data_IF_053865758046
#
_entry.id   IF_053865758046
#
_cell.length_a   1.000
_cell.length_b   1.000
_cell.length_c   1.000
_cell.angle_alpha   90.00
_cell.angle_beta   90.00
_cell.angle_gamma   90.00
#
_symmetry.space_group_name_H-M   'P 1'
#
loop_
_entity.id
_entity.type
_entity.pdbx_description
1 polymer ?
#
# COMPACT_ATOMS: atom_id res chain seq x y z
N UNK A 1 19.54 -8.22 30.21
CA UNK A 1 20.25 -8.46 29.12
C UNK A 1 19.66 -7.98 28.04
N UNK A 2 19.78 -6.64 27.37
CA UNK A 2 18.89 -5.47 26.69
C UNK A 2 18.98 -6.82 25.57
N UNK A 3 17.64 -6.43 24.81
CA UNK A 3 17.08 -7.11 24.07
C UNK A 3 17.41 -5.73 22.93
N UNK A 4 18.60 -6.13 22.11
CA UNK A 4 19.00 -5.30 20.57
C UNK A 4 17.72 -5.62 19.80
N UNK A 5 17.23 -4.32 19.48
CA UNK A 5 16.33 -4.56 18.39
C UNK A 5 17.07 -4.20 17.30
N UNK A 6 17.39 -5.63 16.32
CA UNK A 6 17.67 -5.09 15.12
C UNK A 6 16.83 -4.38 14.32
N UNK A 7 18.02 -3.59 13.33
CA UNK A 7 17.11 -2.88 12.69
C UNK A 7 16.64 -3.81 11.51
N UNK A 8 15.66 -3.95 11.15
CA UNK A 8 14.91 -4.68 10.38
C UNK A 8 14.24 -3.76 9.18
N UNK A 9 15.28 -3.80 7.85
CA UNK A 9 14.76 -3.17 6.51
C UNK A 9 13.27 -3.59 6.28
N UNK A 10 12.20 -3.23 6.16
CA UNK A 10 11.01 -3.22 6.14
C UNK A 10 10.13 -4.07 4.89
N UNK A 11 9.66 -4.98 5.24
CA UNK A 11 9.54 -6.55 4.20
C UNK A 11 8.56 -5.13 3.41
N UNK A 12 9.15 -5.28 1.94
CA UNK A 12 8.09 -4.96 0.68
C UNK A 12 6.99 -5.56 0.98
N UNK A 13 6.16 -4.77 0.61
CA UNK A 13 4.89 -5.84 -0.08
C UNK A 13 4.16 -4.79 -1.84
N UNK A 14 3.45 -5.68 -2.55
CA UNK A 14 3.37 -5.46 -3.80
C UNK A 14 2.10 -4.30 -4.03
N UNK A 15 1.87 -3.14 -4.87
CA UNK A 15 1.11 -2.48 -4.48
C UNK A 15 -0.42 -2.96 -4.40
N UNK A 16 -1.30 -3.18 -3.79
CA UNK A 16 -2.39 -3.51 -3.30
C UNK A 16 -3.83 -2.67 -3.89
N UNK A 17 -4.44 -2.97 -4.74
CA UNK A 17 -5.51 -2.60 -5.51
C UNK A 17 -7.08 -3.25 -4.83
N UNK A 18 -8.01 -2.55 -4.49
CA UNK A 18 -9.18 -3.18 -3.96
C UNK A 18 -9.93 -2.52 -4.76
N UNK A 19 -10.76 -3.59 -5.66
CA UNK A 19 -11.67 -3.11 -7.00
C UNK A 19 -13.28 -3.84 -6.69
N UNK A 20 -13.78 -3.15 -6.62
CA UNK A 20 -15.30 -3.01 -6.46
C UNK A 20 -16.21 -2.34 -7.41
N UNK A 21 -17.38 -3.34 -7.51
CA UNK A 21 -18.92 -2.23 -7.85
C UNK A 21 -19.68 -2.53 -6.71
N UNK A 22 -20.55 -2.23 -6.29
CA UNK A 22 -21.42 -2.32 -5.35
C UNK A 22 -22.79 -1.11 -5.63
N UNK A 23 -24.31 -1.80 -5.04
CA UNK A 23 -24.97 -0.89 -5.09
C UNK A 23 -25.36 0.50 -4.36
N UNK A 24 -26.13 0.77 -4.38
CA UNK A 24 -26.42 2.37 -3.78
C UNK A 24 -26.04 2.17 -2.35
N UNK A 25 -27.08 1.17 -2.14
CA UNK A 25 -26.98 0.62 -0.38
C UNK A 25 -25.56 -0.24 0.49
N UNK A 26 -24.75 -0.65 -1.14
CA UNK A 26 -22.99 -0.97 -0.52
C UNK A 26 -23.13 -2.44 -0.84
N UNK A 27 -24.08 -3.37 -1.91
CA UNK A 27 -24.46 -4.17 -1.93
C UNK A 27 -23.22 -4.86 -3.25
N UNK A 28 -22.56 -6.07 -2.96
CA UNK A 28 -21.87 -6.65 -3.99
C UNK A 28 -22.36 -7.68 -4.99
N UNK A 29 -24.00 -7.94 -4.39
CA UNK A 29 -24.24 -8.74 -5.31
C UNK A 29 -25.84 -8.81 -4.56
N UNK A 30 -26.95 -9.53 -5.05
CA UNK A 30 -28.25 -10.07 -4.41
C UNK A 30 -27.81 -11.59 -3.68
N UNK A 31 -29.08 -12.21 -3.32
CA UNK A 31 -29.31 -13.51 -2.88
C UNK A 31 -29.71 -14.43 -3.71
N UNK A 32 -30.20 -13.87 -5.22
CA UNK A 32 -30.06 -14.85 -6.67
C UNK A 32 -29.04 -15.81 -7.16
N UNK A 33 -29.63 -16.98 -7.34
CA UNK A 33 -28.63 -17.86 -8.60
C UNK A 33 -27.86 -17.49 -9.42
N UNK A 34 -28.30 -16.26 -9.85
CA UNK A 34 -27.34 -15.05 -10.81
C UNK A 34 -26.38 -14.29 -10.13
N UNK A 35 -25.88 -13.70 -10.81
CA UNK A 35 -24.58 -12.61 -10.49
C UNK A 35 -25.32 -11.09 -11.07
N UNK A 36 -25.66 -10.45 -10.22
CA UNK A 36 -26.13 -8.94 -10.38
C UNK A 36 -25.22 -8.18 -11.40
N UNK A 37 -25.47 -7.78 -12.13
CA UNK A 37 -24.64 -7.33 -12.88
C UNK A 37 -24.54 -5.61 -12.40
N UNK A 38 -23.07 -4.70 -11.79
CA UNK A 38 -23.78 -3.41 -10.88
C UNK A 38 -22.91 -2.57 -12.12
N UNK A 39 -22.52 -3.00 -13.19
CA UNK A 39 -21.53 -1.75 -13.83
C UNK A 39 -22.11 -2.43 -15.47
N UNK A 40 -21.75 -1.28 -16.48
CA UNK A 40 -21.74 -1.20 -18.05
C UNK A 40 -20.61 -1.95 -18.69
N UNK A 41 -20.97 -2.32 -19.73
CA UNK A 41 -19.29 -2.01 -20.55
C UNK A 41 -18.08 -1.35 -20.52
N UNK A 42 -18.38 -0.35 -20.87
CA UNK A 42 -17.74 0.65 -20.50
C UNK A 42 -17.03 0.59 -19.32
N UNK A 43 -17.60 -0.02 -17.85
CA UNK A 43 -16.77 -0.14 -16.57
C UNK A 43 -16.19 -1.44 -17.02
N UNK A 44 -16.47 -2.33 -17.24
CA UNK A 44 -15.76 -3.95 -17.40
C UNK A 44 -14.39 -3.48 -18.39
N UNK A 45 -14.63 -2.96 -19.50
CA UNK A 45 -13.48 -2.82 -20.66
C UNK A 45 -12.44 -1.90 -19.32
N UNK A 46 -12.67 -0.56 -18.73
CA UNK A 46 -12.08 -0.27 -17.40
C UNK A 46 -11.08 -1.56 -16.49
N UNK A 47 -11.85 -1.94 -15.98
CA UNK A 47 -11.73 -3.48 -14.75
C UNK A 47 -10.86 -4.63 -16.14
N UNK A 48 -10.79 -4.56 -17.11
CA UNK A 48 -9.98 -5.13 -18.08
C UNK A 48 -8.64 -4.43 -18.05
N UNK A 49 -8.79 -3.47 -18.14
CA UNK A 49 -7.55 -2.36 -18.27
C UNK A 49 -6.67 -2.26 -17.01
N UNK A 50 -7.40 -2.18 -15.97
CA UNK A 50 -6.84 -2.56 -14.18
C UNK A 50 -6.46 -3.71 -14.25
N UNK A 51 -7.04 -5.30 -14.60
CA UNK A 51 -6.17 -6.59 -15.03
C UNK A 51 -5.08 -6.54 -15.81
N UNK A 52 -5.10 -6.03 -16.48
CA UNK A 52 -3.87 -5.75 -17.41
C UNK A 52 -2.41 -5.02 -17.37
N UNK A 53 -3.15 -4.23 -16.28
CA UNK A 53 -1.84 -3.29 -15.34
C UNK A 53 -1.39 -4.10 -14.30
N UNK A 54 -2.17 -5.34 -13.82
CA UNK A 54 -1.44 -5.59 -12.34
C UNK A 54 -0.62 -7.12 -12.85
N UNK A 55 -0.16 -7.40 -11.93
CA UNK A 55 0.75 -8.63 -11.86
C UNK A 55 0.50 -9.65 -11.50
N UNK A 56 -0.66 -9.66 -10.76
CA UNK A 56 -1.42 -10.77 -9.93
C UNK A 56 -2.37 -10.57 -9.71
N UNK A 57 -4.10 -11.38 -10.21
CA UNK A 57 -5.47 -11.12 -9.15
C UNK A 57 -5.75 -12.15 -8.49
N UNK A 58 -6.41 -11.66 -7.09
CA UNK A 58 -7.31 -12.07 -6.19
C UNK A 58 -8.43 -12.09 -6.27
N UNK A 59 -8.60 -13.14 -5.65
CA UNK A 59 -10.41 -13.48 -5.17
C UNK A 59 -10.31 -14.47 -4.19
N UNK A 60 -10.88 -14.49 -3.12
CA UNK A 60 -11.49 -15.05 -2.14
C UNK A 60 -11.89 -16.49 -2.74
N UNK A 61 -11.60 -17.40 -1.66
CA UNK A 61 -12.63 -19.04 -2.25
C UNK A 61 -13.78 -18.61 -2.31
N UNK A 62 -14.55 -17.74 -1.29
CA UNK A 62 -15.85 -18.06 -1.48
C UNK A 62 -16.76 -17.11 -3.04
N UNK A 63 -15.53 -16.26 -3.74
CA UNK A 63 -16.12 -15.41 -4.83
C UNK A 63 -15.91 -16.84 -5.57
N UNK A 64 -15.03 -17.52 -5.97
CA UNK A 64 -14.69 -19.02 -6.45
C UNK A 64 -15.79 -19.89 -6.74
N UNK A 65 -16.60 -20.19 -5.82
CA UNK A 65 -18.00 -20.75 -5.03
C UNK A 65 -19.27 -19.81 -5.80
N UNK A 66 -19.14 -18.69 -5.56
CA UNK A 66 -20.55 -18.03 -6.25
C UNK A 66 -20.68 -17.78 -7.18
N UNK A 67 -19.78 -17.41 -8.15
CA UNK A 67 -19.29 -16.87 -9.32
C UNK A 67 -18.59 -17.32 -10.32
N UNK A 68 -18.04 -18.59 -9.89
CA UNK A 68 -16.93 -19.12 -10.65
C UNK A 68 -16.17 -18.76 -11.66
N UNK A 69 -15.09 -17.41 -11.56
CA UNK A 69 -14.55 -16.96 -12.70
C UNK A 69 -13.76 -17.15 -13.22
N UNK A 70 -13.15 -16.68 -14.50
CA UNK A 70 -11.91 -17.51 -15.37
C UNK A 70 -10.58 -16.66 -14.81
N UNK A 71 -11.49 -15.13 -14.66
CA UNK A 71 -10.01 -13.95 -13.91
C UNK A 71 -8.88 -13.77 -14.79
N UNK A 72 -9.72 -13.17 -15.94
CA UNK A 72 -8.82 -13.13 -17.13
C UNK A 72 -8.59 -11.73 -17.27
N UNK A 73 -7.52 -11.33 -18.10
CA UNK A 73 -7.51 -10.08 -19.52
C UNK A 73 -8.34 -10.34 -20.94
N UNK A 74 -9.62 -9.76 -20.88
CA UNK A 74 -10.63 -10.21 -22.01
C UNK A 74 -10.06 -9.51 -23.50
N UNK A 75 -9.24 -8.26 -23.11
CA UNK A 75 -8.71 -7.38 -24.55
C UNK A 75 -7.77 -8.36 -25.52
N UNK A 76 -7.67 -9.23 -26.22
CA UNK A 76 -6.61 -9.34 -27.00
C UNK A 76 -5.75 -8.67 -27.01
N UNK A 77 -5.89 -7.32 -27.51
CA UNK A 77 -4.70 -5.99 -27.66
C UNK A 77 -4.19 -6.00 -26.14
N UNK A 78 -4.78 -5.70 -25.08
CA UNK A 78 -3.84 -5.56 -23.36
C UNK A 78 -3.42 -6.80 -23.19
N UNK A 79 -3.73 -8.15 -24.13
CA UNK A 79 -2.99 -9.08 -24.21
C UNK A 79 -1.60 -9.29 -24.47
N UNK A 80 -1.46 -8.35 -25.91
CA UNK A 80 -0.41 -8.51 -26.63
C UNK A 80 0.42 -7.41 -26.62
N UNK A 81 0.50 -6.13 -25.91
CA UNK A 81 0.88 -5.10 -25.22
C UNK A 81 1.53 -5.95 -23.98
N UNK A 82 1.20 -6.54 -22.80
CA UNK A 82 1.92 -7.47 -21.75
C UNK A 82 2.69 -8.49 -22.41
N UNK A 83 2.66 -9.49 -23.56
CA UNK A 83 3.71 -10.11 -24.19
C UNK A 83 4.86 -9.58 -24.78
N UNK A 84 4.43 -7.94 -25.33
CA UNK A 84 5.49 -7.14 -25.90
C UNK A 84 6.62 -6.73 -24.81
N UNK A 85 6.01 -6.63 -23.60
CA UNK A 85 6.39 -5.98 -22.35
C UNK A 85 7.02 -7.24 -21.27
N UNK A 86 7.20 -8.11 -22.27
CA UNK A 86 7.99 -9.89 -21.77
C UNK A 86 6.65 -10.24 -20.34
N UNK A 87 5.93 -9.62 -20.17
CA UNK A 87 4.61 -9.93 -19.29
C UNK A 87 3.94 -11.44 -20.06
N UNK A 88 3.66 -11.97 -18.54
CA UNK A 88 2.50 -13.15 -18.87
C UNK A 88 1.14 -12.84 -19.41
N UNK A 89 0.80 -13.40 -20.95
CA UNK A 89 -0.56 -12.82 -20.86
C UNK A 89 -1.42 -12.80 -20.20
N UNK A 90 -2.01 -13.48 -19.24
CA UNK A 90 -2.58 -13.22 -17.87
C UNK A 90 -1.71 -13.16 -16.58
N UNK A 91 -2.45 -11.90 -16.04
CA UNK A 91 -1.87 -12.23 -14.55
C UNK A 91 -2.11 -13.84 -14.06
N UNK A 92 -0.68 -12.95 -12.70
CA UNK A 92 -0.72 -14.95 -11.66
C UNK A 92 -2.40 -14.85 -11.39
N UNK A 93 -3.32 -16.11 -11.28
CA UNK A 93 -4.05 -16.26 -10.42
C UNK A 93 -4.37 -16.66 -9.35
N UNK A 94 -4.69 -15.82 -8.14
CA UNK A 94 -4.48 -15.95 -6.88
C UNK A 94 -5.67 -16.19 -6.15
N UNK A 95 -6.13 -17.05 -5.30
CA UNK A 95 -7.06 -17.24 -4.20
C UNK A 95 -6.39 -17.81 -2.52
N UNK A 96 -7.49 -17.62 -1.99
CA UNK A 96 -7.30 -17.62 -0.61
C UNK A 96 -8.09 -18.42 -0.17
N UNK A 97 -7.76 -19.17 0.44
CA UNK A 97 -8.95 -20.07 1.64
C UNK A 97 -8.31 -20.32 2.88
N UNK A 98 -9.38 -20.57 3.81
CA UNK A 98 -8.74 -21.01 5.00
C UNK A 98 -8.69 -22.65 5.53
N UNK A 99 -9.88 -22.86 4.45
CA UNK A 99 -10.17 -24.95 4.29
C UNK A 99 -9.49 -25.45 3.71
N UNK A 100 -8.35 -24.87 2.70
CA UNK A 100 -7.96 -25.59 1.80
C UNK A 100 -10.03 -26.35 0.39
N UNK A 101 -11.29 -25.79 0.87
CA UNK A 101 -11.70 -26.36 -0.11
C UNK A 101 -12.45 -25.79 -1.11
N UNK A 102 -11.96 -26.28 -2.48
CA UNK A 102 -11.99 -25.79 -3.55
C UNK A 102 -12.52 -26.74 -4.55
N UNK A 103 -13.25 -26.58 -5.05
CA UNK A 103 -13.95 -27.10 -6.61
C UNK A 103 -12.77 -27.48 -7.96
N UNK A 104 -12.43 -28.53 -8.13
CA UNK A 104 -10.88 -28.64 -9.03
C UNK A 104 -12.06 -28.72 -10.26
N UNK A 105 -13.41 -28.78 -10.38
CA UNK A 105 -14.08 -28.26 -11.88
C UNK A 105 -14.38 -26.73 -12.18
N UNK A 106 -13.85 -25.57 -11.12
CA UNK A 106 -14.23 -24.51 -11.36
C UNK A 106 -13.29 -24.03 -12.50
N UNK A 107 -13.96 -22.80 -13.04
CA UNK A 107 -13.30 -22.59 -14.50
C UNK A 107 -11.66 -21.75 -14.32
N UNK A 108 -11.93 -21.62 -12.83
CA UNK A 108 -10.70 -20.79 -12.79
C UNK A 108 -9.33 -21.71 -12.85
N UNK A 109 -9.33 -23.13 -12.38
CA UNK A 109 -8.54 -23.62 -12.98
C UNK A 109 -8.20 -24.45 -14.58
N UNK A 110 -8.97 -23.95 -15.06
CA UNK A 110 -8.91 -24.40 -16.37
C UNK A 110 -8.91 -23.35 -17.74
N UNK A 111 -8.30 -22.31 -16.84
CA UNK A 111 -7.92 -21.24 -17.87
C UNK A 111 -7.29 -20.16 -17.30
N UNK A 112 -6.59 -19.16 -18.42
CA UNK A 112 -5.31 -18.05 -17.36
C UNK A 112 -3.70 -19.02 -17.72
N UNK A 113 -2.86 -18.75 -16.94
CA UNK A 113 -1.90 -18.89 -16.65
C UNK A 113 -1.48 -19.24 -15.02
N UNK A 114 -0.47 -18.99 -14.56
CA UNK A 114 -0.40 -20.05 -13.33
C UNK A 114 -1.42 -19.74 -12.22
N UNK A 115 -1.17 -20.71 -11.19
CA UNK A 115 -2.45 -20.50 -10.38
C UNK A 115 -1.95 -20.40 -8.66
N UNK A 116 -1.83 -19.73 -7.77
CA UNK A 116 -1.69 -19.98 -7.02
C UNK A 116 -2.54 -19.81 -5.67
N UNK A 117 -2.69 -20.66 -4.62
CA UNK A 117 -3.42 -21.43 -3.34
C UNK A 117 -2.82 -20.80 -2.29
N UNK A 118 -3.35 -19.69 -1.33
CA UNK A 118 -2.68 -19.70 -0.22
C UNK A 118 -3.58 -19.92 0.92
N UNK A 119 -2.89 -20.35 2.15
CA UNK A 119 -4.34 -21.68 2.77
C UNK A 119 -3.26 -21.62 4.03
N UNK A 120 -3.71 -22.40 4.99
CA UNK A 120 -3.49 -22.68 6.62
C UNK A 120 -3.30 -23.93 6.17
N UNK A 121 -2.30 -24.24 6.90
CA UNK A 121 -1.60 -25.58 6.97
C UNK A 121 -2.27 -26.71 6.95
N UNK A 122 -3.44 -26.37 7.73
CA UNK A 122 -4.66 -27.63 7.84
C UNK A 122 -5.47 -27.63 6.49
N UNK A 123 -5.19 -26.50 5.95
CA UNK A 123 -5.54 -26.37 4.55
C UNK A 123 -5.18 -26.78 3.26
N UNK A 124 -3.29 -26.76 3.38
CA UNK A 124 -3.09 -27.09 2.45
C UNK A 124 -2.65 -28.28 2.04
N UNK A 125 -2.99 -29.34 3.03
CA UNK A 125 -3.09 -30.83 2.24
C UNK A 125 -4.61 -30.92 1.91
N UNK A 126 -5.78 -30.53 2.08
CA UNK A 126 -6.83 -30.69 1.78
C UNK A 126 -6.80 -30.01 0.32
N UNK A 127 -6.37 -28.79 -0.28
CA UNK A 127 -6.02 -28.58 -1.38
C UNK A 127 -5.37 -29.09 -2.35
N UNK A 128 -4.32 -29.53 -1.87
CA UNK A 128 -3.08 -30.45 -2.52
C UNK A 128 -3.50 -31.68 -3.63
N UNK A 129 -4.54 -31.92 -2.41
CA UNK A 129 -5.12 -33.32 -3.13
C UNK A 129 -6.39 -33.21 -4.01
N UNK A 130 -7.25 -31.68 -3.48
CA UNK A 130 -8.79 -31.68 -4.54
C UNK A 130 -8.07 -31.00 -6.19
N UNK A 131 -6.43 -30.24 -5.74
CA UNK A 131 -5.94 -29.94 -6.96
C UNK A 131 -5.18 -30.64 -8.24
N UNK A 132 -4.76 -31.59 -7.56
CA UNK A 132 -4.04 -32.72 -8.05
C UNK A 132 -2.47 -31.84 -9.10
N UNK A 133 -2.19 -31.00 -8.42
CA UNK A 133 -1.30 -29.79 -8.88
C UNK A 133 -1.76 -29.12 -9.82
N UNK A 134 -3.28 -28.66 -10.18
CA UNK A 134 -3.33 -27.44 -10.91
C UNK A 134 -3.40 -26.10 -10.44
N UNK A 135 -2.52 -26.13 -9.06
CA UNK A 135 -1.93 -24.53 -8.61
C UNK A 135 -1.05 -24.76 -7.58
N UNK A 136 -0.13 -23.94 -7.31
CA UNK A 136 0.47 -23.95 -6.91
C UNK A 136 0.12 -23.66 -5.05
N UNK A 137 0.51 -24.91 -4.26
CA UNK A 137 -0.22 -24.37 -2.70
C UNK A 137 0.50 -23.71 -1.77
N UNK A 138 0.26 -22.58 -1.40
CA UNK A 138 1.15 -22.28 0.08
C UNK A 138 0.61 -22.35 1.26
N UNK A 139 1.34 -22.42 2.16
CA UNK A 139 0.75 -22.68 3.34
C UNK A 139 1.40 -21.29 4.36
N UNK A 140 0.36 -20.71 5.42
CA UNK A 140 0.76 -19.78 5.86
C UNK A 140 0.52 -19.97 7.21
N UNK A 141 1.21 -21.00 7.82
CA UNK A 141 1.16 -21.13 9.08
C UNK A 141 -0.66 -21.88 9.82
N UNK A 142 -0.68 -21.51 10.98
CA UNK A 142 -2.47 -22.51 11.67
C UNK A 142 -2.96 -21.23 11.35
N UNK A 143 -3.07 -19.73 10.95
CA UNK A 143 -4.21 -18.72 10.47
C UNK A 143 -3.78 -18.11 9.06
N UNK A 144 -4.61 -17.45 8.70
CA UNK A 144 -4.39 -16.41 7.37
C UNK A 144 -3.43 -15.38 7.36
N UNK A 145 -2.00 -15.45 7.38
CA UNK A 145 -1.32 -14.65 7.49
C UNK A 145 -1.06 -13.39 6.52
N UNK A 146 -1.74 -12.25 6.16
CA UNK A 146 -1.57 -11.18 4.86
C UNK A 146 -0.11 -10.21 4.59
N UNK A 147 0.50 -10.49 5.41
CA UNK A 147 1.50 -9.72 5.17
C UNK A 147 2.62 -11.15 4.79
N UNK A 148 2.50 -12.35 5.62
CA UNK A 148 3.35 -13.29 4.82
C UNK A 148 3.12 -13.76 3.69
N UNK A 149 1.59 -13.40 3.27
CA UNK A 149 1.14 -13.60 1.77
C UNK A 149 1.74 -12.85 0.86
N UNK A 150 1.37 -11.57 1.52
CA UNK A 150 2.11 -10.27 0.28
C UNK A 150 3.62 -10.40 0.58
N UNK A 151 4.30 -10.24 1.18
CA UNK A 151 5.60 -10.81 1.44
C UNK A 151 6.32 -11.85 -0.06
N UNK A 152 5.50 -13.26 0.52
CA UNK A 152 6.22 -13.86 -0.70
C UNK A 152 5.24 -14.08 -1.93
N UNK A 153 4.07 -13.00 -2.40
CA UNK A 153 3.79 -12.43 -3.92
C UNK A 153 4.62 -11.65 -4.02
N UNK A 154 5.93 -10.85 -3.01
CA UNK A 154 6.44 -9.95 -3.58
C UNK A 154 7.62 -10.34 -3.99
N UNK A 155 8.84 -11.42 -2.89
CA UNK A 155 9.40 -11.71 -3.11
C UNK A 155 10.08 -12.77 -3.91
N UNK A 156 8.84 -13.91 -3.92
CA UNK A 156 9.03 -15.42 -4.31
C UNK A 156 8.63 -15.40 -5.72
N UNK A 157 7.12 -14.33 -5.90
CA UNK A 157 6.60 -14.47 -7.29
C UNK A 157 6.92 -13.03 -7.93
N UNK A 158 7.70 -12.38 -7.21
CA UNK A 158 7.88 -11.22 -8.22
C UNK A 158 6.69 -10.28 -8.63
N UNK A 159 5.64 -10.02 -7.50
CA UNK A 159 3.91 -9.45 -7.84
C UNK A 159 4.47 -8.36 -7.35
N UNK A 160 4.58 -7.09 -8.13
CA UNK A 160 4.52 -5.93 -7.67
C UNK A 160 3.09 -5.06 -8.05
N UNK A 161 2.29 -5.45 -8.37
CA UNK A 161 0.93 -4.52 -8.39
C UNK A 161 -0.45 -6.07 -8.21
N UNK A 162 -0.90 -5.94 -7.18
CA UNK A 162 -2.19 -6.87 -6.88
C UNK A 162 -3.16 -6.45 -7.19
N UNK A 163 -4.17 -6.61 -7.86
CA UNK A 163 -5.24 -6.60 -7.81
C UNK A 163 -6.65 -7.31 -7.25
N UNK A 164 -7.35 -6.76 -6.29
CA UNK A 164 -8.01 -7.68 -5.19
C UNK A 164 -9.35 -7.20 -6.11
N UNK A 165 -10.07 -8.36 -6.67
CA UNK A 165 -11.54 -7.89 -7.21
C UNK A 165 -12.75 -8.89 -6.36
N UNK A 166 -12.59 -9.38 -5.41
CA UNK A 166 -13.34 -10.40 -5.13
C UNK A 166 -13.09 -11.23 -3.56
N UNK A 167 -14.14 -10.99 -2.75
CA UNK A 167 -14.83 -11.28 -1.48
C UNK A 167 -14.98 -10.20 -0.63
N UNK A 168 -16.00 -9.70 0.14
CA UNK A 168 -16.31 -8.96 1.30
C UNK A 168 -15.35 -9.01 2.37
N UNK A 169 -15.02 -10.08 2.75
CA UNK A 169 -13.98 -10.69 3.64
C UNK A 169 -12.73 -10.08 3.93
N UNK A 170 -12.11 -10.38 2.45
CA UNK A 170 -10.85 -10.39 1.57
C UNK A 170 -10.67 -8.82 1.77
N UNK A 171 -11.09 -8.06 1.34
CA UNK A 171 -11.64 -6.81 1.30
C UNK A 171 -11.60 -6.10 3.13
N UNK A 172 -12.21 -6.69 3.38
CA UNK A 172 -12.47 -6.18 5.09
C UNK A 172 -11.16 -6.93 5.65
N UNK A 173 -10.15 -7.51 5.50
CA UNK A 173 -9.10 -8.16 5.89
C UNK A 173 -8.16 -7.27 5.68
N UNK A 174 -7.71 -6.93 4.52
CA UNK A 174 -7.06 -5.87 3.90
C UNK A 174 -6.80 -4.74 4.67
N UNK A 175 -8.16 -4.16 4.55
CA UNK A 175 -8.76 -2.78 5.12
C UNK A 175 -8.06 -2.94 6.44
N UNK A 176 -8.48 -3.40 7.05
CA UNK A 176 -8.19 -3.41 8.80
C UNK A 176 -7.27 -3.52 9.38
N UNK A 177 -5.98 -3.92 8.53
CA UNK A 177 -5.10 -4.32 8.52
C UNK A 177 -4.12 -3.21 8.17
N UNK A 178 -4.64 -2.36 7.46
CA UNK A 178 -4.25 -1.39 6.37
C UNK A 178 -2.82 -1.41 5.24
N UNK A 179 -3.86 -2.85 4.88
CA UNK A 179 -2.75 -3.32 3.66
C UNK A 179 -2.68 -3.02 2.73
N UNK A 180 -3.96 -2.30 2.43
CA UNK A 180 -5.03 -1.98 1.00
C UNK A 180 -4.17 -0.57 0.55
N UNK A 181 -3.72 -0.39 -0.82
CA UNK A 181 -2.98 1.04 -0.74
C UNK A 181 -3.93 2.04 -1.89
N UNK A 182 -5.12 1.06 -2.66
CA UNK A 182 -5.97 1.94 -3.34
C UNK A 182 -7.29 1.25 -3.13
N UNK A 183 -8.45 1.64 -2.77
CA UNK A 183 -9.65 1.32 -3.33
C UNK A 183 -10.56 1.65 -4.34
N UNK A 184 -10.83 1.14 -5.27
CA UNK A 184 -11.51 1.49 -6.85
C UNK A 184 -13.19 0.77 -7.03
N UNK A 185 -13.99 2.28 -6.06
CA UNK A 185 -15.46 1.54 -6.06
C UNK A 185 -16.19 2.41 -7.06
N UNK A 186 -16.76 1.23 -7.54
CA UNK A 186 -17.94 1.74 -8.76
C UNK A 186 -19.24 1.89 -7.61
N UNK A 187 -20.44 2.63 -7.87
CA UNK A 187 -21.46 2.66 -7.35
C UNK A 187 -22.78 2.92 -8.53
N UNK A 188 -23.82 1.97 -8.90
CA UNK A 188 -24.59 1.04 -9.66
C UNK A 188 -25.59 1.93 -9.14
N UNK A 189 -26.58 2.35 -10.11
CA UNK A 189 -27.53 3.93 -9.44
C UNK A 189 -29.08 2.20 -9.28
N UNK A 190 -28.91 1.18 -8.63
CA UNK A 190 -29.62 0.74 -8.19
C UNK A 190 -29.47 0.35 -6.30
N UNK A 191 -31.08 -0.24 -5.88
CA UNK A 191 -30.90 -0.58 -4.39
C UNK A 191 -31.03 -2.18 -4.26
N UNK A 192 -30.17 -2.83 -3.48
CA UNK A 192 -30.06 -4.21 -3.23
C UNK A 192 -31.72 -4.15 -2.52
N UNK A 193 -31.08 -3.79 -1.20
CA UNK A 193 -32.27 -3.68 0.36
C UNK A 193 -32.23 -5.43 0.95
N UNK A 194 -31.96 -6.44 0.80
CA UNK A 194 -31.58 -7.47 1.15
C UNK A 194 -30.89 -7.63 2.38
N UNK A 195 -31.21 -7.64 3.60
CA UNK A 195 -29.84 -7.95 4.73
C UNK A 195 -28.69 -8.88 4.31
N UNK A 196 -29.76 -9.96 3.95
CA UNK A 196 -28.49 -10.87 3.89
C UNK A 196 -27.80 -10.93 2.63
N UNK A 197 -27.96 -10.08 1.45
CA UNK A 197 -26.77 -9.56 0.60
C UNK A 197 -25.62 -9.36 0.88
N UNK A 198 -24.24 -10.20 0.18
CA UNK A 198 -23.06 -9.46 0.39
C UNK A 198 -23.01 -8.23 -0.03
N UNK A 199 -22.30 -8.07 1.47
CA UNK A 199 -22.14 -6.58 1.36
C UNK A 199 -20.58 -6.31 1.14
N UNK A 200 -19.62 -5.24 0.44
CA UNK A 200 -18.54 -4.93 0.47
C UNK A 200 -17.59 -5.10 1.85
N UNK A 201 -18.07 -4.53 2.75
CA UNK A 201 -17.57 -4.35 4.01
C UNK A 201 -17.93 -4.62 5.38
N UNK A 202 -17.41 -6.04 5.97
CA UNK A 202 -18.20 -6.52 6.97
C UNK A 202 -17.83 -6.23 8.03
N UNK A 203 -18.26 -6.88 9.59
CA UNK A 203 -17.82 -5.66 10.46
C UNK A 203 -17.00 -5.72 11.40
N UNK A 204 -16.27 -4.96 11.50
CA UNK A 204 -15.20 -4.51 12.49
C UNK A 204 -14.38 -3.21 12.58
N UNK A 205 -13.47 -3.05 13.00
CA UNK A 205 -12.69 -1.87 13.21
C UNK A 205 -11.61 -1.59 11.98
N UNK A 206 -12.14 -0.44 11.10
CA UNK A 206 -11.34 -0.09 10.45
C UNK A 206 -10.10 1.03 10.55
N UNK A 207 -9.18 1.22 10.04
CA UNK A 207 -8.03 2.34 10.11
C UNK A 207 -8.84 3.93 10.43
N UNK A 208 -8.16 4.19 11.54
CA UNK A 208 -8.86 5.65 11.94
C UNK A 208 -8.36 6.45 10.58
N UNK A 209 -9.33 7.74 10.82
CA UNK A 209 -8.89 8.88 9.77
C UNK A 209 -9.96 8.65 8.56
N UNK A 210 -9.31 9.52 7.46
CA UNK A 210 -10.25 9.52 6.35
C UNK A 210 -9.71 8.78 5.18
N UNK A 211 -10.49 8.50 3.94
CA UNK A 211 -9.71 7.95 3.07
C UNK A 211 -9.67 9.62 1.84
N UNK A 212 -8.54 9.45 1.30
CA UNK A 212 -8.53 10.70 0.34
C UNK A 212 -9.24 10.06 -1.05
N UNK A 213 -10.32 11.03 -1.79
CA UNK A 213 -10.82 10.86 -2.85
C UNK A 213 -9.71 11.50 -3.70
N UNK A 214 -9.41 10.65 -4.67
CA UNK A 214 -8.24 11.03 -5.86
C UNK A 214 -8.79 11.09 -6.84
N UNK A 215 -10.06 10.52 -7.31
CA UNK A 215 -10.63 10.44 -9.02
C UNK A 215 -12.37 10.25 -8.33
N UNK A 216 -12.76 11.04 -9.21
CA UNK A 216 -14.71 10.71 -9.19
C UNK A 216 -14.95 10.76 -10.85
N UNK A 217 -15.58 10.25 -11.69
CA UNK A 217 -15.51 9.93 -12.77
C UNK A 217 -17.05 9.27 -12.89
N UNK A 218 -18.09 10.15 -13.65
CA UNK A 218 -18.94 9.35 -14.28
C UNK A 218 -18.28 8.04 -15.08
N UNK A 219 -19.02 7.29 -15.37
CA UNK A 219 -18.87 5.91 -16.66
C UNK A 219 -20.31 5.39 -16.92
N UNK A 220 -20.88 5.59 -18.04
CA UNK A 220 -22.29 5.72 -18.35
C UNK A 220 -23.11 6.38 -17.05
N UNK A 221 -24.14 5.64 -16.42
CA UNK A 221 -24.69 5.49 -15.26
C UNK A 221 -24.42 5.20 -14.27
N UNK A 222 -22.97 4.32 -14.19
CA UNK A 222 -22.62 4.04 -12.43
C UNK A 222 -21.58 5.72 -12.67
N UNK A 223 -21.17 5.36 -10.76
CA UNK A 223 -19.83 6.58 -10.74
C UNK A 223 -18.61 5.65 -9.96
N UNK A 224 -17.38 5.60 -10.64
CA UNK A 224 -16.47 5.23 -10.22
C UNK A 224 -15.72 6.58 -9.30
N UNK A 225 -15.13 6.22 -8.08
CA UNK A 225 -14.50 6.70 -7.05
C UNK A 225 -13.25 5.89 -6.81
N UNK A 226 -11.65 6.54 -6.38
CA UNK A 226 -10.29 6.04 -6.06
C UNK A 226 -10.27 7.09 -4.99
N UNK A 227 -10.07 5.81 -4.23
CA UNK A 227 -9.60 6.49 -2.41
C UNK A 227 -8.00 5.98 -2.47
N UNK A 228 -7.74 6.52 -1.73
CA UNK A 228 -6.11 5.87 -1.00
C UNK A 228 -6.51 6.32 0.49
N UNK A 229 -5.96 5.52 1.61
CA UNK A 229 -5.90 5.55 2.68
C UNK A 229 -4.79 6.64 3.42
N UNK A 230 -4.91 7.45 4.08
CA UNK A 230 -3.96 8.60 4.50
C UNK A 230 -3.71 8.30 6.27
N UNK A 231 -4.15 7.25 6.88
CA UNK A 231 -4.15 7.62 8.28
C UNK A 231 -2.60 6.56 8.64
N UNK A 232 -1.60 7.05 9.13
CA UNK A 232 -0.41 6.64 9.13
C UNK A 232 -0.34 5.26 9.99
N UNK A 233 0.91 4.24 9.96
CA UNK A 233 0.61 3.21 10.68
C UNK A 233 1.03 3.37 12.25
N UNK A 234 1.02 2.47 13.43
CA UNK A 234 1.07 2.81 14.53
C UNK A 234 2.62 2.08 15.36
N UNK A 235 2.95 1.43 13.97
CA UNK A 235 3.86 0.51 14.60
C UNK A 235 5.40 0.50 13.80
N UNK A 236 5.84 -0.27 13.06
CA UNK A 236 7.53 -0.46 12.33
C UNK A 236 7.14 -1.21 11.28
N UNK A 237 6.11 -1.56 10.77
CA UNK A 237 5.94 -2.18 9.90
C UNK A 237 5.14 -1.15 8.56
N UNK A 238 5.20 -1.03 7.37
CA UNK A 238 4.84 -0.26 6.45
C UNK A 238 3.45 -0.55 6.16
N UNK A 239 2.44 1.18 6.00
CA UNK A 239 1.41 0.63 5.50
C UNK A 239 0.97 1.40 4.15
N UNK A 240 -0.10 1.64 3.46
CA UNK A 240 -0.42 2.38 2.29
C UNK A 240 -0.07 3.41 2.65
N UNK A 241 -0.67 4.15 3.44
CA UNK A 241 -0.77 5.62 3.62
C UNK A 241 0.82 6.17 3.86
N UNK A 242 1.81 5.38 4.11
CA UNK A 242 3.18 5.79 4.43
C UNK A 242 3.46 6.00 3.21
N UNK A 243 3.39 4.90 2.19
CA UNK A 243 3.99 4.93 1.13
C UNK A 243 3.66 6.40 0.00
N UNK A 244 2.18 7.21 0.45
CA UNK A 244 1.74 7.87 -0.25
C UNK A 244 2.65 9.48 0.46
N UNK A 245 2.35 9.21 1.53
CA UNK A 245 3.09 10.05 2.39
C UNK A 245 4.49 10.85 1.90
N UNK A 246 5.38 9.37 2.00
CA UNK A 246 7.20 9.07 1.88
C UNK A 246 6.70 9.85 0.22
N UNK A 247 6.03 9.46 -0.79
CA UNK A 247 6.16 9.92 -1.91
C UNK A 247 5.83 11.35 -1.78
N UNK A 248 5.13 12.36 -1.54
CA UNK A 248 5.05 13.99 -1.16
C UNK A 248 6.39 13.96 -0.55
N UNK A 249 6.59 13.81 0.33
CA UNK A 249 8.06 14.22 0.77
C UNK A 249 9.03 14.02 -0.55
N UNK A 250 9.10 13.43 -1.03
CA UNK A 250 10.06 13.19 -2.23
C UNK A 250 9.50 13.60 -3.10
N UNK A 251 8.44 14.00 -3.47
CA UNK A 251 8.24 15.12 -4.58
C UNK A 251 8.29 16.76 -3.67
N UNK A 252 8.10 17.08 -2.41
CA UNK A 252 8.29 18.56 -2.04
C UNK A 252 10.28 18.28 -2.19
N UNK A 253 10.93 17.54 -2.27
CA UNK A 253 12.73 17.27 -2.29
C UNK A 253 12.91 18.34 -3.88
N UNK A 254 11.85 18.02 -5.05
CA UNK A 254 11.76 18.90 -6.08
C UNK A 254 11.93 20.34 -5.89
N UNK A 255 10.96 20.73 -5.17
CA UNK A 255 11.27 21.56 -5.05
C UNK A 255 12.31 22.81 -4.31
N UNK A 256 12.95 22.33 -4.12
CA UNK A 256 14.21 22.96 -3.80
C UNK A 256 14.87 23.58 -4.18
N UNK A 257 15.69 24.63 -3.78
CA UNK A 257 16.82 25.64 -4.82
C UNK A 257 17.90 24.49 -4.63
N UNK A 258 18.89 24.35 -5.73
CA UNK A 258 19.78 23.58 -6.26
C UNK A 258 20.62 24.15 -4.92
N UNK A 259 21.62 23.11 -4.88
CA UNK A 259 22.92 23.52 -4.11
C UNK A 259 24.10 22.19 -4.35
N UNK A 260 25.00 22.72 -4.10
CA UNK A 260 26.42 21.68 -4.56
C UNK A 260 27.16 20.92 -2.92
N UNK A 261 26.82 21.76 -1.96
CA UNK A 261 27.05 21.75 -0.76
C UNK A 261 25.97 21.01 0.34
N UNK A 262 24.53 20.68 -0.24
CA UNK A 262 23.82 20.09 0.94
C UNK A 262 22.60 19.12 0.01
N UNK A 263 21.93 18.11 0.50
CA UNK A 263 21.43 17.80 -0.03
C UNK A 263 19.58 18.70 -0.29
N UNK A 264 18.72 18.07 -1.54
CA UNK A 264 17.63 18.56 -1.46
C UNK A 264 16.86 17.60 -0.99
N UNK A 265 15.96 17.73 -0.16
CA UNK A 265 15.11 17.45 1.13
C UNK A 265 13.57 17.58 1.20
N UNK A 266 12.81 16.59 1.25
CA UNK A 266 11.43 16.96 1.92
C UNK A 266 10.83 16.52 3.36
N UNK A 267 9.98 16.91 3.67
CA UNK A 267 9.04 16.54 4.80
C UNK A 267 8.11 16.53 5.04
N UNK A 268 7.21 15.97 5.45
CA UNK A 268 6.16 15.80 5.71
C UNK A 268 5.12 14.81 7.37
N UNK A 269 5.17 16.37 8.31
CA UNK A 269 4.34 15.91 9.48
C UNK A 269 2.60 15.56 9.59
N UNK A 270 2.33 14.07 9.70
CA UNK A 270 1.05 13.69 9.43
C UNK A 270 0.24 13.37 10.97
N UNK A 271 -0.57 13.56 11.28
CA UNK A 271 -1.32 13.05 12.61
C UNK A 271 -1.74 11.74 12.21
N UNK A 272 -2.24 11.10 13.84
CA UNK A 272 -2.33 9.68 13.41
C UNK A 272 -3.71 9.57 12.54
N UNK A 273 -4.51 10.36 12.78
CA UNK A 273 -6.22 10.56 11.49
C UNK A 273 -6.10 10.88 10.34
N UNK A 274 -4.35 10.91 10.01
CA UNK A 274 -4.52 10.94 8.37
C UNK A 274 -4.13 12.83 8.32
N UNK A 275 -4.84 13.69 8.79
CA UNK A 275 -4.20 14.88 9.14
C UNK A 275 -2.87 15.75 8.34
N UNK A 276 -2.46 15.95 7.52
CA UNK A 276 -1.47 16.53 7.49
C UNK A 276 -1.28 17.99 8.03
N UNK A 277 -0.35 17.99 9.03
CA UNK A 277 0.00 19.12 10.33
C UNK A 277 0.41 20.48 9.48
N UNK A 278 1.90 20.15 8.89
CA UNK A 278 2.43 20.65 7.85
C UNK A 278 3.43 19.68 7.20
N UNK A 279 3.97 21.02 6.22
CA UNK A 279 5.59 19.91 5.38
C UNK A 279 6.20 20.87 5.14
N UNK A 280 7.20 20.61 4.69
CA UNK A 280 8.44 20.96 4.53
C UNK A 280 9.42 20.98 3.58
N UNK A 281 10.55 21.94 2.66
CA UNK A 281 11.78 21.02 2.21
C UNK A 281 13.02 21.73 2.69
N UNK A 282 14.11 21.31 2.01
CA UNK A 282 15.48 22.30 2.36
C UNK A 282 14.97 23.56 1.44
N UNK A 283 15.94 24.37 2.40
CA UNK A 283 16.13 25.68 1.80
C UNK A 283 14.96 26.28 1.24
N UNK A 284 13.95 26.27 1.71
CA UNK A 284 12.19 27.06 1.79
C UNK A 284 12.75 28.24 2.68
N UNK A 285 11.99 29.59 2.18
CA UNK A 285 11.76 30.63 2.59
C UNK A 285 13.03 31.86 3.03
N UNK A 286 13.77 31.55 1.38
CA UNK A 286 15.36 32.24 1.82
C UNK A 286 15.93 31.66 2.45
N UNK A 287 15.53 30.94 3.42
CA UNK A 287 16.80 30.59 4.44
C UNK A 287 17.62 29.49 4.07
N UNK A 288 18.81 29.67 3.64
CA UNK A 288 19.83 28.40 2.67
C UNK A 288 20.28 27.53 3.96
N UNK A 289 20.10 27.25 4.70
CA UNK A 289 20.45 26.74 5.80
C UNK A 289 19.21 25.65 6.73
N UNK A 290 17.64 25.86 6.35
CA UNK A 290 16.65 25.28 6.86
C UNK A 290 16.79 24.40 6.51
N UNK A 291 17.02 22.77 7.33
CA UNK A 291 16.05 21.32 6.52
C UNK A 291 14.74 21.22 6.24
N UNK A 292 14.30 20.37 6.33
CA UNK A 292 13.01 20.21 5.60
C UNK A 292 12.23 19.83 6.52
N UNK A 293 12.61 18.73 7.88
CA UNK A 293 11.92 18.54 8.88
C UNK A 293 11.91 19.49 9.98
N UNK A 294 12.97 20.56 9.85
CA UNK A 294 12.97 21.85 10.59
C UNK A 294 11.66 22.83 10.32
N UNK A 295 11.57 23.03 8.70
CA UNK A 295 10.56 23.79 8.32
C UNK A 295 9.34 23.36 8.26
N UNK A 296 9.05 21.83 8.28
CA UNK A 296 7.95 21.26 8.30
C UNK A 296 7.74 21.62 9.88
N UNK A 297 8.40 21.66 11.09
CA UNK A 297 7.61 21.34 12.27
C UNK A 297 7.44 22.87 12.75
N UNK A 298 8.29 23.77 12.65
CA UNK A 298 8.36 25.20 12.41
C UNK A 298 7.13 25.85 12.24
N UNK A 299 6.45 25.23 11.74
CA UNK A 299 5.19 26.02 10.84
C UNK A 299 4.31 25.10 11.84
N UNK A 300 3.86 23.94 12.68
CA UNK A 300 3.21 23.70 14.15
C UNK A 300 3.20 24.16 15.35
N UNK A 301 2.12 24.99 15.99
CA UNK A 301 2.48 25.19 16.96
C UNK A 301 3.17 23.57 17.84
N UNK A 302 3.89 24.23 18.68
CA UNK A 302 4.70 23.18 20.05
C UNK A 302 3.55 22.53 20.13
N UNK A 303 2.53 23.38 21.11
CA UNK A 303 1.13 23.17 22.27
C UNK A 303 0.62 21.97 21.37
N UNK A 304 0.62 21.67 19.96
CA UNK A 304 0.23 21.11 19.12
C UNK A 304 -0.70 19.32 19.62
N UNK A 305 -1.60 19.01 20.31
CA UNK A 305 -2.06 18.05 21.04
C UNK A 305 -1.59 16.39 19.88
N UNK A 306 -1.61 17.02 18.50
CA UNK A 306 -1.57 16.21 17.68
C UNK A 306 -0.13 15.43 17.80
N UNK A 307 1.10 16.23 18.14
CA UNK A 307 2.44 15.70 17.32
C UNK A 307 2.67 15.00 17.79
N UNK A 308 2.58 14.13 19.48
CA UNK A 308 3.16 13.29 20.09
C UNK A 308 2.65 11.22 19.28
N UNK A 309 0.95 11.50 18.78
CA UNK A 309 1.09 11.01 17.73
C UNK A 309 1.35 10.81 16.45
N UNK A 310 1.95 12.05 16.16
CA UNK A 310 1.94 12.49 14.66
C UNK A 310 2.96 11.21 13.66
N UNK A 311 3.24 11.32 12.62
CA UNK A 311 4.68 10.63 12.11
C UNK A 311 5.00 11.75 11.10
N UNK A 312 6.62 11.63 11.24
CA UNK A 312 7.25 12.49 9.81
C UNK A 312 7.79 11.65 9.12
N UNK A 313 7.79 12.31 7.71
CA UNK A 313 7.65 11.78 6.38
C UNK A 313 8.94 12.20 5.71
N UNK A 314 10.04 11.55 5.69
CA UNK A 314 11.26 12.22 5.06
C UNK A 314 12.11 11.59 4.21
N UNK A 315 11.87 12.74 2.99
CA UNK A 315 13.10 11.58 1.64
C UNK A 315 14.36 11.52 1.94
N UNK A 316 14.98 11.84 3.06
CA UNK A 316 16.47 12.00 3.65
C UNK A 316 16.16 11.62 4.82
N UNK A 317 16.82 10.53 5.58
CA UNK A 317 17.40 10.18 7.05
C UNK A 317 17.48 11.47 7.30
N UNK A 318 16.99 11.64 8.68
CA UNK A 318 16.81 12.71 9.27
C UNK A 318 18.51 13.24 9.99
N UNK A 319 19.14 13.85 9.84
CA UNK A 319 20.55 14.28 10.47
C UNK A 319 20.62 14.25 11.66
N UNK A 320 21.70 13.73 12.26
CA UNK A 320 22.00 13.34 13.77
C UNK A 320 23.13 14.51 13.44
N UNK A 321 23.64 15.08 13.03
CA UNK A 321 24.35 16.19 13.49
C UNK A 321 24.62 17.18 12.57
N UNK A 322 24.69 18.59 12.58
CA UNK A 322 24.54 19.59 11.42
C UNK A 322 25.79 20.64 11.62
N UNK A 323 26.35 21.60 10.95
CA UNK A 323 27.17 22.50 11.16
C UNK A 323 26.64 23.80 11.39
N UNK A 324 25.18 23.63 10.52
CA UNK A 324 24.58 24.64 10.17
C UNK A 324 23.72 25.76 11.38
N UNK A 325 23.43 24.22 12.03
CA UNK A 325 22.47 24.80 13.48
C UNK A 325 22.72 23.91 14.73
N UNK A 326 22.64 24.19 16.15
CA UNK A 326 22.89 23.71 17.13
C UNK A 326 22.20 22.40 17.13
N UNK A 327 21.15 22.62 17.31
CA UNK A 327 19.87 20.90 17.10
C UNK A 327 20.09 20.28 15.63
N UNK A 328 20.38 19.10 15.57
CA UNK A 328 19.75 18.53 14.69
C UNK A 328 18.50 17.77 14.30
N UNK A 329 18.25 17.75 13.66
CA UNK A 329 16.72 17.31 12.74
C UNK A 329 16.18 16.20 13.57
N UNK A 330 16.99 14.88 14.00
CA UNK A 330 16.44 13.67 14.75
C UNK A 330 15.79 14.40 16.24
N UNK A 331 16.67 15.13 16.31
CA UNK A 331 16.94 16.11 18.25
C UNK A 331 15.34 16.76 17.81
N UNK A 332 15.48 17.41 16.63
CA UNK A 332 14.11 18.41 16.44
C UNK A 332 13.09 17.74 16.68
N UNK A 333 12.82 16.54 15.89
CA UNK A 333 11.93 15.45 16.10
C UNK A 333 11.32 15.11 17.21
N UNK A 334 12.23 14.09 17.91
CA UNK A 334 11.89 14.23 19.66
C UNK A 334 11.66 15.07 20.51
N UNK A 335 12.01 16.28 20.35
CA UNK A 335 11.46 17.47 21.25
C UNK A 335 10.21 17.70 20.96
N UNK A 336 10.15 17.53 19.24
CA UNK A 336 8.16 17.78 19.07
C UNK A 336 7.55 16.50 19.45
N UNK A 337 8.07 15.80 19.94
CA UNK A 337 6.96 14.02 20.88
C UNK A 337 6.15 13.66 19.82
N UNK A 338 7.37 13.43 18.66
CA UNK A 338 6.84 12.81 17.63
C UNK A 338 7.40 11.51 17.76
N UNK A 339 6.91 10.08 17.65
CA UNK A 339 7.97 9.03 18.02
C UNK A 339 8.06 8.00 16.78
N UNK A 340 7.36 8.69 15.35
CA UNK A 340 7.47 7.51 14.05
C UNK A 340 8.04 8.33 13.30
N UNK A 341 8.99 7.99 12.40
CA UNK A 341 9.70 8.26 11.34
C UNK A 341 9.61 7.44 10.14
N UNK A 342 9.82 7.71 8.98
CA UNK A 342 9.39 6.88 7.96
C UNK A 342 10.45 7.94 7.05
N UNK A 343 10.99 6.93 6.63
CA UNK A 343 12.31 7.28 5.14
C UNK A 343 12.41 6.79 3.98
N UNK A 344 12.92 7.50 2.93
CA UNK A 344 13.04 6.68 1.77
C UNK A 344 14.51 6.57 1.49
N UNK A 345 15.53 6.95 2.08
CA UNK A 345 17.06 7.33 1.70
C UNK A 345 17.40 7.58 2.62
N UNK A 346 18.96 5.92 3.55
CA UNK A 346 19.56 6.52 4.36
C UNK A 346 20.80 8.05 4.00
N UNK A 347 21.25 8.62 5.04
CA UNK A 347 21.86 9.24 4.96
C UNK A 347 23.79 8.72 4.50
N UNK A 348 24.10 9.06 2.98
CA UNK A 348 25.56 8.59 2.78
C UNK A 348 26.30 9.41 3.20
N UNK A 349 27.74 8.83 3.57
CA UNK A 349 28.88 9.42 3.46
C UNK A 349 29.47 10.52 2.43
N UNK A 350 28.55 11.05 2.14
CA UNK A 350 29.14 12.09 1.16
C UNK A 350 29.25 13.65 1.93
N UNK A 351 28.40 13.75 2.92
CA UNK A 351 28.77 15.43 3.75
C UNK A 351 28.72 15.16 5.14
N UNK A 352 28.59 13.99 5.73
CA UNK A 352 28.58 13.67 7.26
C UNK A 352 29.35 11.99 6.92
N UNK A 353 30.27 11.97 7.46
CA UNK A 353 30.79 10.80 7.45
C UNK A 353 29.88 9.57 9.11
N UNK A 354 29.62 8.47 8.34
CA UNK A 354 29.14 8.25 9.74
C UNK A 354 27.85 8.68 10.19
N UNK A 355 27.01 8.98 9.42
CA UNK A 355 25.81 9.13 9.74
C UNK A 355 24.77 8.38 10.40
N UNK A 356 23.82 8.48 11.41
CA UNK A 356 23.25 7.75 12.53
C UNK A 356 22.10 8.30 13.03
N UNK A 357 21.03 9.02 12.18
CA UNK A 357 19.83 9.71 12.24
C UNK A 357 19.28 8.97 13.06
N UNK A 358 18.74 7.66 12.30
CA UNK A 358 18.28 6.37 12.78
C UNK A 358 18.98 5.86 14.01
N UNK A 359 19.66 5.65 14.42
CA UNK A 359 20.04 5.32 15.32
C UNK A 359 19.89 5.99 17.09
N UNK A 360 19.79 7.88 16.92
CA UNK A 360 19.86 8.64 17.44
C UNK A 360 18.00 8.44 17.69
N UNK A 361 17.29 8.48 16.69
CA UNK A 361 16.01 8.41 16.98
C UNK A 361 15.34 6.90 17.60
N UNK A 362 15.75 5.37 17.38
CA UNK A 362 16.01 4.54 17.65
C UNK A 362 16.45 4.30 19.33
N UNK A 363 17.38 4.72 19.59
CA UNK A 363 17.83 4.88 21.24
C UNK A 363 16.79 5.59 21.88
N UNK A 364 16.30 6.52 21.04
CA UNK A 364 15.58 7.50 22.41
C UNK A 364 13.88 7.00 22.28
N UNK A 365 13.92 6.06 21.27
CA UNK A 365 12.66 4.99 21.48
C UNK A 365 11.65 5.11 20.49
N UNK A 366 12.04 5.97 19.55
CA UNK A 366 11.30 6.55 18.06
C UNK A 366 11.26 5.16 17.20
N UNK A 367 10.19 4.87 16.46
CA UNK A 367 10.13 3.75 15.08
C UNK A 367 10.79 4.38 13.94
N UNK A 368 11.73 3.76 13.27
CA UNK A 368 11.92 4.31 12.15
C UNK A 368 11.81 3.22 11.61
N UNK A 369 11.10 3.86 9.59
CA UNK A 369 10.50 2.85 8.62
C UNK A 369 11.66 3.25 7.58
N UNK A 370 12.41 2.38 6.89
CA UNK A 370 12.51 2.69 5.91
C UNK A 370 11.89 2.21 4.73
N UNK A 371 11.89 2.44 3.37
CA UNK A 371 11.18 2.27 2.23
C UNK A 371 12.42 2.52 1.19
N UNK A 372 12.99 1.47 1.26
CA UNK A 372 14.26 1.42 -0.23
C UNK A 372 13.13 1.84 -1.11
N UNK A 373 12.14 1.21 -1.82
CA UNK A 373 11.50 1.25 -2.90
C UNK A 373 11.15 2.60 -3.39
N UNK A 374 11.63 4.20 -2.38
CA UNK A 374 11.41 5.42 -2.67
C UNK A 374 12.68 6.17 -2.98
N UNK A 375 13.85 5.35 -2.66
CA UNK A 375 14.98 5.50 -2.54
C UNK A 375 15.24 6.96 -3.88
N UNK A 376 14.97 5.94 -5.05
CA UNK A 376 15.31 6.37 -6.32
C UNK A 376 14.95 7.95 -6.79
N UNK A 377 13.30 7.60 -6.26
CA UNK A 377 12.55 9.02 -6.17
C UNK A 377 13.05 10.81 -5.44
N UNK A 378 14.04 9.78 -4.17
CA UNK A 378 14.40 10.55 -3.37
C UNK A 378 15.97 11.18 -3.28
N UNK A 379 16.56 10.20 -4.44
CA UNK A 379 17.66 10.69 -4.87
C UNK A 379 17.86 11.88 -6.03
N UNK A 380 16.65 11.69 -6.93
CA UNK A 380 16.25 12.49 -7.93
C UNK A 380 16.68 13.48 -8.04
N UNK A 381 16.52 14.58 -7.16
CA UNK A 381 16.92 15.71 -6.98
C UNK A 381 18.58 15.88 -6.58
N UNK A 382 19.53 14.92 -6.11
CA UNK A 382 20.32 15.11 -5.79
C UNK A 382 21.07 14.23 -6.94
N UNK A 383 20.86 13.91 -7.85
CA UNK A 383 21.88 13.16 -8.66
C UNK A 383 22.90 13.72 -8.91
N UNK A 384 23.37 15.05 -8.94
CA UNK A 384 24.33 16.10 -9.40
C UNK A 384 25.59 15.54 -8.00
N UNK A 385 24.95 15.16 -7.15
CA UNK A 385 25.99 15.13 -6.10
C UNK A 385 26.35 13.90 -5.36
N UNK A 386 25.74 13.01 -6.45
CA UNK A 386 26.13 11.82 -5.97
C UNK A 386 26.96 10.67 -7.59
N UNK A 387 28.17 11.87 -7.64
CA UNK A 387 29.08 11.13 -8.89
C UNK A 387 30.04 10.28 -8.59
#
# INVERSE_FOLDING_TARGET
MSTERAFTESAQYPYVLLSAAVSLDGCLDDTGPQRLLLSGPADFDRVDAVRASADALLVGAGTIRADNPRLLVGSPERRAVRLAEGRPEHPLKVTVTATGDLDPGARFWHTGGDKLVYTTDRGAARAARLLGGAADVVPLGPDLDWRALLGHLHDERGVGRLMVEGGGSVHTQLLRQGLADELQLVVAPLIVGDPRAPRLFGPGRYQEGRLRLVETRRIEDVVLMRYEPTAPGTGPLPTAADRHWLRTACELAALCPPSETAFSVGAVVVAADGTELARGHSREGDDPVVHAEEAALAKIDAADPRLPGATVYSSLEPCARRASRPAPCAELILRAGVRRVVTAWREPDTFVPGADGTGVLVRAGAEVVVLPAYEALAKAPNRHLLG
#
